data_IF_958959446992
#
_entry.id   IF_958959446992
#
_cell.length_a   1.000
_cell.length_b   1.000
_cell.length_c   1.000
_cell.angle_alpha   90.00
_cell.angle_beta   90.00
_cell.angle_gamma   90.00
#
_symmetry.space_group_name_H-M   'P 1'
#
loop_
_entity.id
_entity.type
_entity.pdbx_description
1 polymer ?
#
# COMPACT_ATOMS: atom_id res chain seq x y z
N UNK A 1 25.21 42.06 -20.58
CA UNK A 1 25.73 40.92 -20.02
C UNK A 1 26.09 39.69 -21.30
N UNK A 2 27.86 39.57 -20.89
CA UNK A 2 27.97 38.64 -22.09
C UNK A 2 26.96 36.98 -22.38
N UNK A 3 27.81 36.85 -23.63
CA UNK A 3 26.84 35.76 -24.17
C UNK A 3 27.13 34.61 -23.43
N UNK A 4 28.74 34.29 -22.55
CA UNK A 4 28.59 33.64 -21.74
C UNK A 4 28.26 33.26 -20.72
N UNK A 5 28.05 34.40 -20.18
CA UNK A 5 26.93 35.06 -18.83
C UNK A 5 25.92 34.63 -19.23
N UNK A 6 25.07 34.45 -19.71
CA UNK A 6 23.27 33.92 -20.57
C UNK A 6 24.14 31.97 -20.19
N UNK A 7 24.93 31.92 -20.88
CA UNK A 7 24.73 30.43 -21.50
C UNK A 7 25.11 29.55 -19.96
N UNK A 8 25.92 30.43 -19.13
CA UNK A 8 26.10 29.79 -17.93
C UNK A 8 24.63 30.08 -16.91
N UNK A 9 23.94 31.01 -17.00
CA UNK A 9 22.66 31.12 -16.27
C UNK A 9 21.55 29.85 -16.74
N UNK A 10 21.76 29.31 -18.27
CA UNK A 10 20.64 28.62 -18.73
C UNK A 10 20.78 27.02 -18.68
N UNK A 11 22.45 26.47 -18.27
CA UNK A 11 22.76 25.43 -17.99
C UNK A 11 22.43 25.45 -16.13
N UNK A 12 22.61 26.47 -15.39
CA UNK A 12 22.39 26.30 -14.23
C UNK A 12 20.80 25.88 -13.58
N UNK A 13 20.14 26.84 -14.69
CA UNK A 13 18.54 26.70 -14.28
C UNK A 13 18.02 25.12 -15.12
N UNK A 14 18.30 24.78 -16.30
CA UNK A 14 18.43 23.34 -16.19
C UNK A 14 18.99 22.22 -15.16
N UNK A 15 19.93 22.56 -14.89
CA UNK A 15 20.16 21.42 -13.87
C UNK A 15 19.66 21.78 -12.10
N UNK A 16 19.15 23.00 -11.94
CA UNK A 16 18.14 22.85 -10.98
C UNK A 16 17.24 22.37 -10.93
N UNK A 17 16.37 22.95 -12.51
CA UNK A 17 14.42 22.17 -12.87
C UNK A 17 15.00 20.35 -13.15
N UNK A 18 16.39 20.34 -13.35
CA UNK A 18 16.87 18.76 -13.27
C UNK A 18 16.62 17.82 -11.87
N UNK A 19 17.08 18.14 -10.94
CA UNK A 19 17.57 18.16 -9.34
C UNK A 19 15.93 18.50 -8.52
N UNK A 20 15.07 19.34 -9.11
CA UNK A 20 13.91 19.20 -8.56
C UNK A 20 13.11 18.18 -8.83
N UNK A 21 13.15 17.93 -10.28
CA UNK A 21 12.48 16.58 -10.80
C UNK A 21 12.76 15.46 -10.45
N UNK A 22 14.10 15.43 -9.81
CA UNK A 22 14.86 13.84 -9.03
C UNK A 22 13.92 14.15 -7.63
N UNK A 23 14.14 15.25 -7.12
CA UNK A 23 13.87 15.49 -5.93
C UNK A 23 12.05 15.13 -5.49
N UNK A 24 11.07 15.04 -6.56
CA UNK A 24 10.14 15.29 -6.98
C UNK A 24 9.89 13.74 -6.96
N UNK A 25 10.74 13.05 -7.91
CA UNK A 25 10.31 11.44 -7.76
C UNK A 25 11.14 10.98 -6.60
N UNK A 26 10.60 11.45 -5.34
CA UNK A 26 10.50 11.07 -4.02
C UNK A 26 9.84 9.60 -4.13
N UNK A 27 10.97 8.40 -3.77
CA UNK A 27 10.52 6.83 -3.55
C UNK A 27 8.99 7.26 -2.65
N UNK A 28 8.16 6.30 -2.98
CA UNK A 28 6.58 6.00 -2.35
C UNK A 28 7.29 5.59 -0.92
N UNK A 29 7.82 6.10 0.29
CA UNK A 29 8.27 5.69 1.17
C UNK A 29 7.66 5.14 2.39
N UNK A 30 6.75 3.86 2.35
CA UNK A 30 5.94 3.21 2.97
C UNK A 30 6.28 1.59 3.20
N UNK A 31 5.29 1.34 3.56
CA UNK A 31 5.12 -0.31 4.03
C UNK A 31 4.30 -0.80 1.95
N UNK A 32 4.79 -1.77 1.38
CA UNK A 32 4.34 -1.74 0.52
C UNK A 32 3.46 -3.14 0.65
N UNK A 33 1.57 -3.26 0.61
CA UNK A 33 0.92 -4.33 0.00
C UNK A 33 0.39 -4.59 -1.26
N UNK A 34 0.73 -5.98 -0.94
CA UNK A 34 0.05 -6.71 -2.44
C UNK A 34 -1.08 -7.38 -1.64
N UNK A 35 -2.31 -7.59 -2.57
CA UNK A 35 -3.15 -8.62 -1.94
C UNK A 35 -3.60 -8.94 -3.48
N UNK A 36 -3.34 -10.35 -3.36
CA UNK A 36 -3.53 -11.07 -4.87
C UNK A 36 -5.13 -12.20 -4.79
N UNK A 37 -5.24 -12.08 -5.41
CA UNK A 37 -7.01 -12.66 -5.71
C UNK A 37 -6.71 -13.85 -6.52
N UNK A 38 -6.12 -15.00 -5.97
CA UNK A 38 -5.84 -16.62 -7.18
C UNK A 38 -7.13 -17.06 -7.23
N UNK A 39 -8.15 -16.48 -6.65
CA UNK A 39 -9.44 -17.60 -6.65
C UNK A 39 -9.96 -16.98 -8.05
N UNK A 40 -11.33 -18.19 -8.29
CA UNK A 40 -11.92 -17.67 -9.57
C UNK A 40 -12.97 -16.87 -9.25
N UNK A 41 -13.60 -16.47 -8.33
CA UNK A 41 -14.12 -15.15 -7.70
C UNK A 41 -13.65 -13.91 -7.16
N UNK A 42 -14.48 -13.11 -7.93
CA UNK A 42 -14.33 -11.89 -7.26
C UNK A 42 -14.34 -11.68 -5.80
N UNK A 43 -13.13 -11.02 -5.11
CA UNK A 43 -13.27 -11.24 -3.61
C UNK A 43 -13.47 -9.11 -3.37
N UNK A 44 -14.56 -8.45 -2.81
CA UNK A 44 -15.08 -7.84 -2.65
C UNK A 44 -15.17 -7.00 -1.37
N UNK A 45 -14.85 -5.72 -0.49
CA UNK A 45 -15.10 -5.10 0.52
C UNK A 45 -14.45 -5.72 1.34
N UNK A 46 -13.20 -5.89 1.09
CA UNK A 46 -11.50 -5.51 1.81
C UNK A 46 -10.99 -4.53 2.32
N UNK A 47 -10.93 -3.74 4.01
CA UNK A 47 -10.63 -2.90 4.32
C UNK A 47 -8.91 -3.37 5.24
N UNK A 48 -8.15 -2.25 4.49
CA UNK A 48 -7.13 -2.33 5.48
C UNK A 48 -6.97 -1.13 6.83
N UNK A 49 -6.49 -1.50 8.37
CA UNK A 49 -6.72 -0.73 9.00
C UNK A 49 -5.19 -0.81 10.21
N UNK A 50 -5.02 0.15 10.40
CA UNK A 50 -4.14 0.08 11.80
C UNK A 50 -4.78 -0.90 12.83
N UNK A 51 -3.85 -1.20 13.86
CA UNK A 51 -4.56 -1.66 14.80
C UNK A 51 -5.16 -1.17 15.88
N UNK A 52 -4.13 0.16 16.05
CA UNK A 52 -4.40 1.36 16.91
C UNK A 52 -4.81 2.49 16.24
N UNK A 53 -6.32 3.04 15.06
CA UNK A 53 -6.16 4.40 14.89
C UNK A 53 -7.42 3.70 14.09
N UNK A 54 -7.00 4.60 12.74
CA UNK A 54 -8.24 4.92 11.49
C UNK A 54 -8.32 3.47 10.85
N UNK A 55 -9.17 3.41 9.96
CA UNK A 55 -9.19 2.68 8.68
C UNK A 55 -7.92 3.40 7.23
N UNK A 56 -7.27 2.98 6.96
CA UNK A 56 -6.25 3.43 6.11
C UNK A 56 -6.74 3.30 4.71
N UNK A 57 -7.36 1.95 4.08
CA UNK A 57 -7.85 1.84 2.67
C UNK A 57 -9.41 1.44 2.25
N UNK A 58 -10.55 1.11 2.04
CA UNK A 58 -11.00 0.69 1.35
C UNK A 58 -10.98 -0.14 0.23
N UNK A 59 -11.09 -1.38 0.03
CA UNK A 59 -10.91 -1.86 -0.84
C UNK A 59 -11.97 -2.59 -1.58
N UNK A 60 -12.85 -2.24 -2.71
CA UNK A 60 -14.16 -2.52 -2.83
C UNK A 60 -14.32 -3.66 -3.56
N UNK A 61 -13.14 -3.81 -4.89
CA UNK A 61 -13.23 -5.16 -4.88
C UNK A 61 -11.84 -5.72 -5.50
N UNK A 62 -11.74 -6.83 -5.74
CA UNK A 62 -10.33 -7.60 -6.43
C UNK A 62 -10.92 -8.60 -7.04
N UNK A 63 -11.25 -7.92 -8.77
CA UNK A 63 -11.57 -9.01 -9.70
C UNK A 63 -10.69 -10.61 -9.52
N UNK A 64 -11.12 -11.64 -10.07
CA UNK A 64 -10.88 -13.07 -9.86
C UNK A 64 -9.27 -13.01 -10.83
N UNK A 65 -7.99 -13.83 -10.62
CA UNK A 65 -6.56 -13.84 -10.82
C UNK A 65 -6.22 -12.32 -11.06
N UNK A 66 -7.09 -11.42 -10.41
CA UNK A 66 -6.12 -10.36 -10.05
C UNK A 66 -5.73 -9.45 -9.41
N UNK A 67 -4.72 -8.40 -9.06
CA UNK A 67 -3.68 -8.54 -7.66
C UNK A 67 -4.17 -6.62 -7.54
N UNK A 68 -4.41 -6.62 -6.06
CA UNK A 68 -4.36 -5.21 -5.72
C UNK A 68 -3.13 -4.71 -5.22
N UNK A 69 -2.61 -2.91 -5.13
CA UNK A 69 -1.09 -3.42 -4.94
C UNK A 69 -1.28 -1.58 -3.99
N UNK A 70 -0.73 -1.57 -3.11
CA UNK A 70 -0.21 0.19 -2.33
C UNK A 70 0.82 -0.01 -1.88
N UNK A 71 1.18 1.46 -1.26
CA UNK A 71 2.15 2.03 -0.86
C UNK A 71 1.58 2.64 0.80
N UNK A 72 1.67 1.84 1.92
CA UNK A 72 0.87 2.65 3.20
C UNK A 72 2.05 3.48 4.00
N UNK A 73 1.57 5.02 3.68
CA UNK A 73 2.28 5.81 4.53
C UNK A 73 2.47 5.72 6.22
N UNK A 74 3.38 5.28 6.37
CA UNK A 74 3.82 4.70 7.70
C UNK A 74 4.43 5.56 8.90
N UNK A 75 4.55 7.49 8.18
CA UNK A 75 4.96 8.19 9.01
C UNK A 75 4.22 9.04 10.13
N UNK A 76 3.01 8.68 10.14
CA UNK A 76 1.84 9.05 11.04
C UNK A 76 1.96 8.06 12.44
N UNK A 77 2.41 7.15 12.05
CA UNK A 77 2.08 6.41 13.05
C UNK A 77 2.52 6.46 14.26
N UNK A 78 1.84 6.45 15.32
CA UNK A 78 2.27 6.78 16.42
C UNK A 78 2.33 5.80 18.07
N UNK A 79 3.64 5.15 18.58
CA UNK A 79 3.49 3.94 19.03
C UNK A 79 3.70 3.12 18.11
N UNK A 80 3.91 1.97 18.89
CA UNK A 80 3.33 0.45 18.18
C UNK A 80 2.11 -0.10 18.12
N UNK A 81 2.35 -0.30 16.36
CA UNK A 81 1.20 -0.84 15.76
C UNK A 81 1.11 -2.02 14.38
N UNK A 82 -0.05 -2.34 13.83
CA UNK A 82 0.14 -3.71 12.99
C UNK A 82 -0.57 -3.11 11.66
N UNK A 83 -0.65 -3.96 10.79
CA UNK A 83 -1.76 -3.92 9.78
C UNK A 83 -2.60 -4.88 9.80
N UNK A 84 -3.90 -4.43 9.80
CA UNK A 84 -5.01 -5.64 9.66
C UNK A 84 -5.61 -5.76 8.61
N UNK A 85 -5.81 -6.52 7.57
CA UNK A 85 -6.84 -6.76 6.82
C UNK A 85 -8.30 -7.25 7.49
N UNK A 86 -9.30 -6.89 7.06
CA UNK A 86 -10.24 -7.12 7.99
C UNK A 86 -11.60 -7.18 6.61
N UNK A 87 -12.62 -7.99 6.61
CA UNK A 87 -13.44 -7.81 5.71
C UNK A 87 -14.69 -8.86 6.28
N UNK A 88 -15.64 -8.96 5.66
CA UNK A 88 -17.27 -10.07 5.92
C UNK A 88 -17.48 -10.92 5.54
N UNK A 89 -17.77 -12.19 6.11
CA UNK A 89 -18.49 -13.56 5.14
C UNK A 89 -19.59 -13.20 4.86
N UNK A 90 -20.02 -14.40 3.83
CA UNK A 90 -21.70 -13.53 3.44
C UNK A 90 -22.99 -13.71 4.73
N UNK A 91 -22.28 -14.61 5.72
CA UNK A 91 -23.52 -14.32 7.05
C UNK A 91 -23.03 -12.89 7.71
N UNK A 92 -22.01 -12.12 7.33
CA UNK A 92 -21.98 -11.01 7.57
C UNK A 92 -21.06 -11.14 9.33
N UNK A 93 -20.21 -11.49 9.33
CA UNK A 93 -19.40 -12.28 10.46
C UNK A 93 -18.40 -11.91 10.39
N UNK A 94 -17.32 -10.88 11.35
CA UNK A 94 -15.89 -10.08 10.63
C UNK A 94 -14.93 -11.33 10.64
N UNK A 95 -14.06 -11.06 10.15
CA UNK A 95 -12.64 -11.46 10.40
C UNK A 95 -11.71 -10.17 10.36
N UNK A 96 -10.31 -10.40 10.90
CA UNK A 96 -9.58 -9.83 10.99
C UNK A 96 -8.08 -10.60 10.69
N UNK A 97 -7.57 -10.11 10.05
CA UNK A 97 -5.87 -11.08 9.50
C UNK A 97 -4.68 -9.68 9.45
N UNK A 98 -3.61 -9.99 10.49
CA UNK A 98 -2.64 -9.82 10.76
C UNK A 98 -1.65 -9.84 9.78
N UNK A 99 -1.71 -8.41 8.67
CA UNK A 99 -0.70 -8.71 7.19
C UNK A 99 0.80 -7.86 7.27
N UNK A 100 0.39 -7.51 8.75
CA UNK A 100 1.65 -6.71 9.16
C UNK A 100 1.90 -6.83 10.49
N UNK A 101 2.72 -7.57 11.83
CA UNK A 101 2.22 -7.83 13.12
C UNK A 101 2.70 -6.90 14.08
N UNK A 102 3.93 -6.42 13.17
CA UNK A 102 4.73 -5.24 13.91
C UNK A 102 5.34 -3.88 13.24
N UNK A 103 4.67 -2.91 13.75
CA UNK A 103 5.04 -1.48 12.37
C UNK A 103 5.35 -0.18 13.81
N UNK A 104 5.93 0.56 12.97
CA UNK A 104 6.36 1.74 13.61
C UNK A 104 6.77 3.13 12.75
N UNK A 105 7.02 4.10 13.00
CA UNK A 105 6.97 5.17 12.93
C UNK A 105 8.13 5.13 11.21
N UNK A 106 7.42 5.58 10.08
CA UNK A 106 8.19 6.00 9.31
C UNK A 106 8.90 4.02 8.48
N UNK A 107 8.13 2.99 9.27
CA UNK A 107 8.84 1.78 8.69
C UNK A 107 8.71 1.10 7.44
N UNK A 108 9.89 0.89 6.63
CA UNK A 108 9.67 0.16 5.33
C UNK A 108 9.46 -0.93 5.05
N UNK A 109 8.71 -1.87 4.12
CA UNK A 109 8.69 -3.57 4.10
C UNK A 109 8.22 -3.48 2.83
N UNK A 110 7.46 -4.79 3.10
CA UNK A 110 7.07 -5.35 1.85
C UNK A 110 5.83 -6.28 2.68
N UNK A 111 4.86 -6.72 2.28
CA UNK A 111 3.46 -7.78 2.70
C UNK A 111 3.09 -8.16 1.14
N UNK A 112 3.30 -9.60 1.19
CA UNK A 112 2.28 -10.05 0.47
C UNK A 112 0.99 -11.11 0.73
N UNK A 113 0.07 -10.60 0.07
CA UNK A 113 -1.10 -11.54 0.47
C UNK A 113 -1.73 -12.70 -0.09
N UNK A 114 -2.27 -13.50 -0.18
CA UNK A 114 -2.41 -14.66 -1.21
C UNK A 114 -3.76 -15.10 -1.22
N UNK A 115 -4.97 -14.88 -1.22
CA UNK A 115 -6.70 -15.17 -1.26
C UNK A 115 -6.23 -16.33 -2.25
N UNK A 116 -6.44 -17.57 -1.34
CA UNK A 116 -5.92 -18.67 -2.16
C UNK A 116 -7.45 -19.68 -2.55
N UNK A 117 -8.69 -19.71 -1.53
CA UNK A 117 -9.39 -20.12 -1.66
C UNK A 117 -10.40 -19.61 -0.70
N UNK A 118 -11.81 -19.49 -1.64
CA UNK A 118 -13.17 -18.66 -0.87
C UNK A 118 -14.30 -19.72 -0.54
N UNK A 119 -14.57 -20.32 0.83
CA UNK A 119 -14.89 -21.40 1.03
C UNK A 119 -16.54 -20.90 1.11
N UNK A 120 -17.78 -22.10 1.31
CA UNK A 120 -19.25 -21.44 0.85
C UNK A 120 -19.40 -20.84 1.68
N UNK A 121 -18.99 -20.48 2.49
CA UNK A 121 -19.27 -19.52 3.42
C UNK A 121 -19.13 -18.07 3.12
N UNK A 122 -18.37 -17.48 2.62
CA UNK A 122 -17.56 -16.49 1.76
C UNK A 122 -16.54 -16.00 3.14
N UNK A 123 -15.61 -16.97 3.71
CA UNK A 123 -14.26 -17.01 4.53
C UNK A 123 -12.75 -16.80 3.55
N UNK A 124 -12.24 -16.35 3.74
CA UNK A 124 -10.99 -16.29 2.87
C UNK A 124 -10.25 -16.97 3.61
N UNK A 125 -9.33 -18.18 2.61
CA UNK A 125 -7.91 -18.88 2.93
C UNK A 125 -6.87 -17.92 2.21
N UNK A 126 -5.96 -17.37 3.45
CA UNK A 126 -5.09 -16.82 2.75
C UNK A 126 -3.98 -16.92 3.49
N UNK A 127 -2.68 -16.63 2.74
CA UNK A 127 -1.00 -16.89 3.04
C UNK A 127 -0.56 -15.21 2.78
N UNK A 128 -0.14 -15.04 4.26
CA UNK A 128 1.02 -13.77 4.25
C UNK A 128 2.48 -14.36 3.93
N UNK A 129 2.84 -13.53 3.52
CA UNK A 129 4.36 -13.56 3.16
C UNK A 129 5.00 -12.34 3.36
#
# INVERSE_FOLDING_TARGET
MSKRNKIIIVVVILFLLGVIGICKFSFSSGYKIYITNNTNKTVEKLELKYKVGNIIQTISQIESKKSWKDTIDTNSIQGENAIILTYKDNKGNSYEEYIVGYLEKGYRGKANVVINNIDENGKLEMTIK
#
